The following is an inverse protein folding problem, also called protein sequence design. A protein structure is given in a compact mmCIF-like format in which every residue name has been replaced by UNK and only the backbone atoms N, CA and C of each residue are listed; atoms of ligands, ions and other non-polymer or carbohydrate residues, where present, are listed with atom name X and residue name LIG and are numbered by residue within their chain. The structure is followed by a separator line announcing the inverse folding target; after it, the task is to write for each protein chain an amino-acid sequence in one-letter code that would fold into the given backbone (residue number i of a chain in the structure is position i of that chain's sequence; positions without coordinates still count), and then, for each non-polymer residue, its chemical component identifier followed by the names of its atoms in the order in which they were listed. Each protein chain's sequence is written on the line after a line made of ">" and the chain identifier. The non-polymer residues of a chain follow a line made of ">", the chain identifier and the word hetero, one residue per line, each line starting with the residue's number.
data_IF_569283102675
#
_entry.id   IF_569283102675
#
_cell.length_a   1.000
_cell.length_b   1.000
_cell.length_c   1.000
_cell.angle_alpha   90.00
_cell.angle_beta   90.00
_cell.angle_gamma   90.00
#
_symmetry.space_group_name_H-M   'P 1'
#
loop_
_entity.id
_entity.type
_entity.pdbx_description
1 polymer ?
#
# COMPACT_ATOMS: atom_id res chain seq x y z
N UNK A 1 64.10 -8.87 22.56
CA UNK A 1 63.08 -8.35 21.91
C UNK A 1 61.20 -8.63 22.13
N UNK A 2 60.69 -7.80 22.51
CA UNK A 2 59.30 -8.33 22.31
C UNK A 2 58.40 -7.52 21.29
N UNK A 3 56.85 -8.34 20.71
CA UNK A 3 56.46 -8.06 19.58
C UNK A 3 55.88 -7.15 20.09
N UNK A 4 55.73 -5.89 19.16
CA UNK A 4 54.94 -4.60 19.18
C UNK A 4 53.68 -5.25 18.29
N UNK A 5 52.85 -4.90 19.40
CA UNK A 5 51.26 -4.83 19.35
C UNK A 5 50.43 -3.60 17.65
N UNK A 6 50.62 -4.17 17.05
CA UNK A 6 49.45 -3.08 16.28
C UNK A 6 48.17 -2.97 16.18
N UNK A 7 47.62 -2.07 17.10
CA UNK A 7 46.51 -1.47 17.18
C UNK A 7 45.54 -0.73 15.19
N UNK A 8 45.01 -1.64 14.86
CA UNK A 8 44.25 -0.52 13.87
C UNK A 8 43.07 -0.16 14.18
N UNK A 9 42.98 1.24 14.21
CA UNK A 9 42.53 2.16 14.49
C UNK A 9 41.35 1.67 13.46
N UNK A 10 39.71 1.47 13.19
CA UNK A 10 38.93 1.39 12.56
C UNK A 10 38.47 2.70 12.54
N UNK A 11 38.52 3.87 11.24
CA UNK A 11 37.75 5.37 10.93
C UNK A 11 35.94 4.59 10.91
N UNK A 12 35.41 5.39 11.32
CA UNK A 12 34.10 5.04 10.76
C UNK A 12 33.84 5.73 9.41
N UNK A 13 33.10 5.23 9.11
CA UNK A 13 32.35 5.02 7.63
C UNK A 13 31.49 6.53 7.58
N UNK A 14 32.06 7.46 6.56
CA UNK A 14 30.85 8.50 6.47
C UNK A 14 29.65 7.91 5.94
N UNK A 15 28.46 8.03 6.74
CA UNK A 15 27.14 7.90 5.53
C UNK A 15 26.97 8.78 4.87
N UNK A 16 26.27 8.88 3.62
CA UNK A 16 25.87 10.20 3.40
C UNK A 16 25.16 10.92 3.59
N UNK A 17 25.09 11.82 4.06
CA UNK A 17 24.31 12.89 3.91
C UNK A 17 23.14 12.95 2.91
N UNK A 18 22.35 12.61 2.90
CA UNK A 18 21.27 12.47 1.98
C UNK A 18 20.38 13.70 2.60
N UNK A 19 19.87 14.62 2.15
CA UNK A 19 19.16 16.08 2.25
C UNK A 19 18.10 15.66 3.27
N UNK A 20 18.09 16.08 4.20
CA UNK A 20 16.56 15.60 5.71
C UNK A 20 15.44 16.17 4.70
N UNK A 21 14.89 15.66 3.85
CA UNK A 21 13.61 15.89 3.55
C UNK A 21 12.41 15.97 4.95
N UNK A 22 11.99 17.11 5.57
CA UNK A 22 11.32 17.34 6.32
C UNK A 22 10.23 15.85 6.95
N UNK A 23 10.88 15.71 8.52
CA UNK A 23 9.96 15.58 9.40
C UNK A 23 8.40 15.47 9.35
N UNK A 24 7.81 15.46 8.70
CA UNK A 24 6.10 15.93 8.82
C UNK A 24 5.78 14.45 8.88
N UNK A 25 5.05 14.23 9.47
CA UNK A 25 4.25 12.83 10.33
C UNK A 25 3.34 12.73 8.86
N UNK A 26 2.82 11.36 8.72
CA UNK A 26 1.44 10.94 7.74
C UNK A 26 0.59 12.06 8.06
N UNK A 27 -0.16 12.66 7.59
CA UNK A 27 -1.13 13.80 8.08
C UNK A 27 -2.71 13.39 8.13
N UNK A 28 -3.56 12.95 8.53
CA UNK A 28 -4.64 12.39 8.96
C UNK A 28 -5.44 12.27 7.68
N UNK A 29 -5.35 12.94 6.44
CA UNK A 29 -5.76 12.57 4.78
C UNK A 29 -4.98 11.00 4.67
N UNK A 30 -3.89 11.51 4.83
CA UNK A 30 -2.68 10.34 4.11
C UNK A 30 -2.97 9.20 4.46
N UNK A 31 -3.37 9.29 6.21
CA UNK A 31 -3.92 7.87 6.76
C UNK A 31 -4.98 7.42 6.14
N UNK A 32 -5.98 8.27 6.42
CA UNK A 32 -7.22 8.05 5.71
C UNK A 32 -7.17 7.44 4.34
N UNK A 33 -6.58 7.84 3.83
CA UNK A 33 -5.72 7.32 1.94
C UNK A 33 -5.22 5.96 2.15
N UNK A 34 -4.53 5.81 3.06
CA UNK A 34 -3.77 4.73 3.00
C UNK A 34 -4.85 3.42 4.14
N UNK A 35 -5.66 3.90 4.69
CA UNK A 35 -6.96 3.31 4.94
C UNK A 35 -7.96 2.36 3.80
N UNK A 36 -8.22 3.89 2.87
CA UNK A 36 -8.85 2.82 1.67
C UNK A 36 -8.26 2.31 0.32
N UNK A 37 -6.98 2.46 0.38
CA UNK A 37 -6.23 1.46 -0.47
C UNK A 37 -6.37 0.41 0.51
N UNK A 38 -5.97 0.03 1.63
CA UNK A 38 -6.13 -1.05 2.34
C UNK A 38 -6.84 -1.91 2.21
N UNK A 39 -8.56 -1.37 1.73
CA UNK A 39 -9.65 -1.60 2.26
C UNK A 39 -10.09 -1.92 0.99
N UNK A 40 -9.55 -1.14 -0.44
CA UNK A 40 -9.81 -1.37 -1.81
C UNK A 40 -9.05 -2.84 -1.89
N UNK A 41 -7.61 -3.11 -1.47
CA UNK A 41 -6.98 -3.84 -2.12
C UNK A 41 -7.46 -5.37 -1.06
N UNK A 42 -8.62 -5.13 -0.18
CA UNK A 42 -8.56 -6.16 0.41
C UNK A 42 -7.61 -6.63 1.68
N UNK A 43 -6.56 -6.20 2.13
CA UNK A 43 -5.43 -6.94 3.24
C UNK A 43 -6.05 -6.15 4.40
N UNK A 44 -7.51 -5.39 4.67
CA UNK A 44 -7.70 -5.41 6.15
C UNK A 44 -6.82 -4.70 6.80
N UNK A 45 -6.28 -3.93 6.53
CA UNK A 45 -5.21 -2.84 7.09
C UNK A 45 -4.02 -3.80 7.99
N UNK A 46 -3.96 -5.07 7.22
CA UNK A 46 -2.60 -6.21 7.78
C UNK A 46 -1.33 -5.78 6.86
N UNK A 47 -0.26 -5.17 7.34
CA UNK A 47 1.00 -5.29 6.41
C UNK A 47 1.85 -6.79 6.39
N UNK A 48 1.06 -7.75 6.61
CA UNK A 48 1.98 -8.90 6.03
C UNK A 48 0.96 -9.95 5.37
N UNK A 49 -0.11 -9.10 4.55
CA UNK A 49 -0.99 -9.69 3.30
C UNK A 49 -0.01 -9.98 2.48
N UNK A 50 -0.43 -11.32 1.84
CA UNK A 50 0.05 -11.78 0.51
C UNK A 50 -1.00 -12.01 -0.58
N UNK A 51 -0.76 -12.36 -1.74
CA UNK A 51 -1.57 -12.44 -2.52
C UNK A 51 -2.34 -13.89 -2.14
N UNK A 52 -3.51 -13.77 -2.69
CA UNK A 52 -4.57 -15.11 -2.12
C UNK A 52 -4.48 -14.49 -0.73
N UNK A 53 -4.70 -13.19 0.06
CA UNK A 53 -5.21 -13.34 1.30
C UNK A 53 -4.89 -13.72 2.18
N UNK A 54 -3.19 -14.49 2.32
CA UNK A 54 -2.77 -14.51 3.63
C UNK A 54 -2.13 -13.78 4.42
N UNK A 55 -1.55 -13.95 5.23
CA UNK A 55 -0.58 -13.34 6.19
C UNK A 55 0.38 -13.96 6.40
N UNK A 56 1.51 -13.32 6.28
CA UNK A 56 3.22 -13.43 6.36
C UNK A 56 3.42 -13.08 8.26
N UNK A 57 3.14 -13.58 8.91
CA UNK A 57 3.55 -12.58 10.60
C UNK A 57 4.80 -11.81 10.83
N UNK A 58 6.12 -12.33 9.98
CA UNK A 58 7.19 -11.97 10.00
C UNK A 58 7.10 -10.61 9.02
N UNK A 59 6.61 -10.59 8.15
CA UNK A 59 6.50 -9.57 7.40
C UNK A 59 5.49 -8.52 8.12
N UNK A 60 4.14 -8.51 8.66
CA UNK A 60 3.36 -8.10 9.39
C UNK A 60 4.16 -7.31 10.62
N UNK A 61 5.01 -8.38 11.10
CA UNK A 61 5.46 -7.19 12.34
C UNK A 61 7.42 -6.57 11.69
N UNK A 62 7.37 -6.54 10.18
CA UNK A 62 8.35 -5.78 9.54
C UNK A 62 9.52 -6.26 9.95
N UNK A 63 9.79 -7.50 10.20
CA UNK A 63 11.44 -8.63 10.80
C UNK A 63 12.00 -8.57 9.61
N UNK A 64 11.10 -8.24 8.24
CA UNK A 64 11.78 -8.72 6.92
C UNK A 64 12.28 -7.80 6.34
N UNK A 65 13.44 -8.00 5.88
CA UNK A 65 14.45 -7.01 5.12
C UNK A 65 13.79 -7.10 3.59
N UNK A 66 13.75 -5.68 3.06
CA UNK A 66 13.53 -5.72 1.76
C UNK A 66 13.94 -6.59 0.60
N UNK A 67 15.12 -7.65 0.60
CA UNK A 67 15.91 -8.09 0.15
C UNK A 67 14.92 -9.78 0.38
N UNK A 68 14.74 -10.43 1.60
CA UNK A 68 13.89 -11.16 2.18
C UNK A 68 12.67 -10.94 1.50
N UNK A 69 11.95 -9.70 1.11
CA UNK A 69 10.68 -10.00 1.05
C UNK A 69 10.47 -10.06 -0.76
N UNK A 70 11.47 -9.71 -1.35
CA UNK A 70 11.79 -9.91 -2.74
C UNK A 70 11.93 -11.17 -2.98
N UNK A 71 12.94 -12.00 -2.32
CA UNK A 71 13.27 -13.43 -2.32
C UNK A 71 11.74 -14.46 -2.23
N UNK A 72 11.40 -13.95 -1.01
CA UNK A 72 10.12 -14.54 -0.63
C UNK A 72 9.01 -14.27 -1.98
N UNK A 73 8.85 -13.31 -2.50
CA UNK A 73 8.32 -12.78 -4.17
C UNK A 73 8.66 -13.86 -5.08
N UNK A 74 9.48 -13.76 -5.35
CA UNK A 74 10.46 -15.03 -6.81
C UNK A 74 10.25 -16.29 -6.19
N UNK A 75 10.16 -16.50 -5.10
CA UNK A 75 10.36 -18.48 -4.62
C UNK A 75 8.93 -19.20 -3.86
N UNK A 76 8.37 -17.78 -3.79
CA UNK A 76 7.16 -18.19 -2.95
C UNK A 76 7.82 -18.82 -1.49
N UNK A 77 8.73 -18.71 -0.98
CA UNK A 77 9.48 -19.02 0.17
C UNK A 77 9.96 -18.08 1.10
N UNK A 78 10.38 -18.51 2.66
CA UNK A 78 10.30 -17.58 3.69
C UNK A 78 11.30 -18.53 4.59
N UNK A 79 12.58 -18.81 4.77
CA UNK A 79 13.34 -19.55 5.49
C UNK A 79 12.90 -21.16 5.37
N UNK A 80 12.84 -21.33 3.98
CA UNK A 80 12.45 -22.80 3.85
C UNK A 80 10.40 -23.25 4.14
N UNK A 81 10.09 -22.97 4.27
CA UNK A 81 8.38 -22.61 4.43
C UNK A 81 8.15 -22.06 3.82
N UNK A 82 7.09 -22.93 2.22
CA UNK A 82 6.37 -22.44 1.63
C UNK A 82 5.16 -21.02 2.55
N UNK A 83 5.14 -20.08 1.76
CA UNK A 83 4.05 -19.11 2.33
C UNK A 83 2.66 -19.10 1.85
N UNK A 84 2.52 -19.56 0.75
CA UNK A 84 1.40 -19.94 0.20
C UNK A 84 0.93 -19.06 -0.96
N UNK A 85 1.94 -18.09 -1.52
CA UNK A 85 1.40 -17.73 -3.00
C UNK A 85 0.88 -18.59 -3.70
N UNK A 86 -0.49 -18.31 -3.95
CA UNK A 86 -0.96 -19.05 -4.83
C UNK A 86 -0.42 -19.71 -6.09
N UNK A 87 -0.21 -20.86 -6.44
CA UNK A 87 0.55 -20.93 -8.30
C UNK A 87 -0.46 -21.09 -8.43
N UNK A 88 -1.54 -21.01 -8.71
CA UNK A 88 -2.63 -20.80 -9.95
C UNK A 88 -2.74 -19.37 -10.18
N UNK A 89 -2.15 -17.87 -9.47
CA UNK A 89 -2.21 -16.97 -9.76
C UNK A 89 -0.55 -16.06 -10.26
N UNK A 90 -0.32 -15.58 -11.29
CA UNK A 90 0.89 -15.10 -11.83
C UNK A 90 1.27 -13.37 -10.95
N UNK A 91 0.37 -13.12 -9.37
CA UNK A 91 0.92 -12.33 -8.63
C UNK A 91 1.59 -13.05 -7.51
N UNK A 92 2.55 -11.42 -7.30
CA UNK A 92 3.73 -11.71 -6.25
C UNK A 92 3.63 -10.56 -5.13
N UNK A 93 2.17 -9.86 -5.28
CA UNK A 93 1.59 -8.86 -4.52
C UNK A 93 1.86 -9.08 -2.83
N UNK A 94 2.29 -7.90 -2.25
CA UNK A 94 3.30 -8.03 -0.95
C UNK A 94 2.50 -6.87 -0.21
N UNK A 95 2.27 -7.22 1.04
CA UNK A 95 1.98 -6.31 2.36
C UNK A 95 0.56 -5.20 2.12
N UNK A 96 0.20 -4.44 2.77
CA UNK A 96 -0.54 -3.44 3.19
C UNK A 96 -1.36 -3.17 1.70
N UNK A 97 -0.28 -2.72 1.21
CA UNK A 97 -0.91 -2.10 -0.51
C UNK A 97 -0.47 -3.37 -1.78
N UNK A 98 -0.12 -4.08 -1.51
CA UNK A 98 -0.33 -5.26 -2.64
C UNK A 98 1.24 -4.80 -3.55
N UNK A 99 2.29 -4.68 -3.09
CA UNK A 99 3.44 -4.31 -3.60
C UNK A 99 3.99 -5.04 -4.80
N UNK A 100 3.87 -5.02 -6.12
CA UNK A 100 4.29 -6.22 -6.78
C UNK A 100 6.15 -5.98 -6.57
N UNK A 101 6.43 -7.02 -7.08
CA UNK A 101 8.56 -7.03 -6.66
C UNK A 101 9.09 -6.13 -7.95
N UNK A 102 8.55 -5.98 -8.99
CA UNK A 102 9.19 -4.77 -9.65
C UNK A 102 8.80 -3.44 -9.09
N UNK A 103 7.56 -3.41 -8.60
CA UNK A 103 6.65 -1.56 -7.83
C UNK A 103 8.10 -1.51 -6.64
N UNK A 104 8.02 -2.66 -5.53
CA UNK A 104 8.97 -2.78 -4.70
C UNK A 104 10.72 -2.41 -5.16
N UNK A 105 11.42 -2.95 -6.15
CA UNK A 105 12.25 -2.87 -6.35
C UNK A 105 12.88 -1.24 -6.90
N UNK A 106 11.43 -0.76 -7.60
CA UNK A 106 11.76 0.51 -7.91
C UNK A 106 11.64 1.93 -7.06
N UNK A 107 10.80 1.29 -6.10
CA UNK A 107 10.27 2.08 -5.08
C UNK A 107 11.99 2.43 -4.07
N UNK A 108 12.36 0.66 -3.64
CA UNK A 108 13.63 1.20 -3.01
C UNK A 108 15.02 1.50 -3.65
N UNK A 109 15.27 1.86 -4.88
CA UNK A 109 16.22 2.54 -5.94
C UNK A 109 15.62 4.21 -5.85
N UNK A 110 14.77 4.42 -5.42
CA UNK A 110 13.81 5.83 -5.79
C UNK A 110 13.91 6.85 -4.56
N UNK A 111 13.82 5.85 -3.64
CA UNK A 111 13.70 6.20 -2.17
C UNK A 111 15.21 6.17 -1.39
N UNK A 112 16.35 5.56 -1.96
CA UNK A 112 17.59 5.25 -1.42
C UNK A 112 17.67 4.26 -0.12
N UNK A 113 16.56 3.25 -0.27
CA UNK A 113 16.79 1.84 0.67
C UNK A 113 17.71 1.13 -0.02
N UNK A 114 17.85 0.03 0.55
CA UNK A 114 18.85 -0.92 0.36
C UNK A 114 17.98 -2.60 0.60
N UNK A 115 18.70 -3.31 0.30
CA UNK A 115 18.17 -4.55 0.56
C UNK A 115 18.20 -5.27 1.65
N UNK A 116 19.14 -4.65 2.51
CA UNK A 116 19.24 -4.88 4.54
C UNK A 116 17.99 -3.91 4.84
N UNK A 117 17.56 -2.91 4.42
CA UNK A 117 16.41 -2.19 4.72
C UNK A 117 15.20 -3.12 4.93
N UNK A 118 15.15 -3.04 6.59
CA UNK A 118 13.80 -3.63 7.16
C UNK A 118 12.72 -2.98 6.27
N UNK A 119 11.50 -3.84 6.00
CA UNK A 119 10.51 -3.94 5.26
C UNK A 119 9.28 -3.47 6.20
N UNK A 120 9.42 -2.47 6.96
CA UNK A 120 8.35 -2.24 8.14
C UNK A 120 6.88 -1.34 8.26
N UNK A 121 6.09 -1.89 8.73
CA UNK A 121 4.92 -1.06 8.28
C UNK A 121 4.97 0.57 7.75
N UNK A 122 5.47 0.89 8.47
CA UNK A 122 6.07 2.89 8.54
C UNK A 122 6.85 2.64 6.96
N UNK A 123 7.47 1.84 6.58
CA UNK A 123 8.26 1.96 5.38
C UNK A 123 7.04 1.67 4.13
N UNK A 124 6.70 0.88 4.55
CA UNK A 124 5.37 0.95 3.12
C UNK A 124 4.41 1.38 3.03
N UNK A 125 4.11 2.33 4.36
CA UNK A 125 3.53 3.50 4.54
C UNK A 125 3.87 4.70 3.56
N UNK A 126 5.12 4.99 3.82
CA UNK A 126 6.30 5.88 3.19
C UNK A 126 6.66 5.98 1.97
N UNK A 127 6.60 4.29 1.38
CA UNK A 127 6.68 3.66 -0.25
C UNK A 127 5.64 3.96 -0.86
N UNK A 128 4.39 4.21 -0.24
CA UNK A 128 3.54 4.43 -1.22
C UNK A 128 2.57 5.22 -1.50
N UNK A 129 3.30 6.27 -0.59
CA UNK A 129 2.74 7.66 -0.15
C UNK A 129 3.89 8.59 -1.15
N UNK A 130 4.97 8.10 -1.13
CA UNK A 130 6.26 8.98 -2.13
C UNK A 130 5.64 8.13 -3.27
N UNK A 131 5.09 6.70 -3.81
CA UNK A 131 5.07 6.72 -4.94
C UNK A 131 3.95 7.25 -5.19
N UNK A 132 2.36 7.31 -5.24
CA UNK A 132 1.09 8.05 -5.55
C UNK A 132 1.82 9.37 -5.79
N UNK A 133 2.42 9.86 -4.78
CA UNK A 133 2.79 11.38 -5.09
C UNK A 133 3.83 11.80 -6.36
N UNK A 134 4.35 10.96 -6.01
CA UNK A 134 5.54 11.35 -7.74
C UNK A 134 4.69 11.08 -9.18
N UNK A 135 4.15 10.07 -9.15
CA UNK A 135 3.73 8.88 -10.38
C UNK A 135 2.42 9.89 -10.50
N UNK A 136 1.25 9.82 -9.62
CA UNK A 136 -0.16 10.09 -9.68
C UNK A 136 -0.23 11.75 -9.27
N UNK A 137 0.73 12.43 -8.44
CA UNK A 137 0.32 13.59 -7.81
C UNK A 137 -0.68 14.03 -6.91
N UNK A 138 -1.12 12.56 -6.57
CA UNK A 138 -1.75 13.00 -4.92
C UNK A 138 -0.91 13.18 -4.09
N UNK A 139 -0.78 14.27 -3.52
CA UNK A 139 -0.37 14.60 -2.49
C UNK A 139 -1.40 15.51 -0.95
N UNK A 140 -0.22 15.91 -0.26
CA UNK A 140 -1.35 16.09 0.91
C UNK A 140 -2.28 16.89 0.54
N UNK A 141 -1.62 18.34 0.18
CA UNK A 141 -2.38 19.37 -0.20
C UNK A 141 -3.95 19.02 -1.35
N UNK A 142 -3.52 18.28 -1.87
CA UNK A 142 -5.01 17.80 -3.10
C UNK A 142 -5.63 16.81 -2.27
N UNK A 143 -5.29 16.05 -1.04
CA UNK A 143 -6.14 15.26 -0.48
C UNK A 143 -6.88 16.64 0.70
N UNK A 144 -6.18 17.39 1.50
CA UNK A 144 -7.09 18.28 1.94
C UNK A 144 -8.12 19.22 1.27
N UNK A 145 -7.67 19.70 0.06
CA UNK A 145 -8.58 20.49 -0.92
C UNK A 145 -9.89 19.49 -1.50
N UNK A 146 -9.41 18.19 -1.92
CA UNK A 146 -10.66 17.32 -3.02
C UNK A 146 -11.12 16.23 -1.65
N UNK A 147 -10.41 15.72 -1.07
CA UNK A 147 -10.38 14.79 -0.60
C UNK A 147 -10.68 13.28 -1.52
N UNK A 148 -11.24 12.42 -1.27
CA UNK A 148 -11.11 11.18 -2.44
C UNK A 148 -12.68 11.36 -3.53
N UNK A 149 -11.88 12.53 -4.27
CA UNK A 149 -12.93 13.09 -5.70
C UNK A 149 -12.70 11.58 -6.49
N UNK A 150 -13.83 11.70 -7.63
CA UNK A 150 -13.64 11.40 -8.63
C UNK A 150 -12.44 11.72 -9.35
N UNK A 151 -11.79 12.63 -9.48
CA UNK A 151 -10.10 13.01 -10.28
C UNK A 151 -9.08 12.47 -9.71
N UNK A 152 -9.44 12.52 -8.22
CA UNK A 152 -8.40 11.34 -7.30
C UNK A 152 -8.39 10.13 -7.56
N UNK A 153 -9.55 9.67 -7.68
CA UNK A 153 -9.53 8.32 -7.34
C UNK A 153 -8.81 7.57 -8.82
N UNK A 154 -9.38 8.62 -10.06
CA UNK A 154 -9.16 8.12 -11.73
C UNK A 154 -7.11 8.43 -11.61
N UNK A 155 -6.73 9.51 -10.86
CA UNK A 155 -5.68 9.40 -10.74
C UNK A 155 -4.85 8.02 -10.01
N UNK A 156 -5.69 7.85 -8.84
CA UNK A 156 -5.23 6.38 -8.53
C UNK A 156 -5.50 5.04 -8.88
N UNK A 157 -6.59 5.14 -9.81
CA UNK A 157 -6.76 4.06 -10.26
C UNK A 157 -5.67 2.87 -11.47
N UNK A 158 -5.09 3.96 -12.38
CA UNK A 158 -3.60 3.01 -12.68
C UNK A 158 -2.50 2.55 -12.00
N UNK A 159 -2.62 2.96 -10.07
CA UNK A 159 -1.29 2.39 -9.55
C UNK A 159 -2.31 0.78 -8.79
N UNK A 160 -3.64 1.25 -8.79
CA UNK A 160 -4.52 -0.16 -7.96
C UNK A 160 -5.70 -0.50 -9.01
N UNK A 161 -5.16 -1.88 -8.84
CA UNK A 161 -6.18 -2.68 -9.91
C UNK A 161 -7.44 -2.70 -9.02
N UNK A 162 -7.89 -2.64 -7.93
CA UNK A 162 -9.09 -2.84 -7.24
C UNK A 162 -9.91 -0.72 -7.32
N UNK A 163 -9.09 0.34 -7.88
CA UNK A 163 -9.71 1.31 -7.69
C UNK A 163 -10.56 1.55 -9.36
N UNK A 164 -11.83 1.78 -8.99
CA UNK A 164 -12.77 2.32 -10.11
C UNK A 164 -11.90 3.43 -11.02
N UNK A 165 -12.33 3.25 -12.16
CA UNK A 165 -11.46 4.62 -13.20
C UNK A 165 -12.80 4.80 -13.82
N UNK A 166 -13.49 6.18 -14.23
CA UNK A 166 -14.28 6.79 -14.52
C UNK A 166 -14.39 7.02 -16.18
N UNK A 167 -13.65 7.24 -16.34
CA UNK A 167 -13.29 6.72 -18.33
C UNK A 167 -13.76 5.50 -19.07
N UNK A 168 -13.66 4.68 -18.17
CA UNK A 168 -14.10 3.34 -18.36
C UNK A 168 -15.56 3.06 -17.45
N UNK A 169 -16.34 3.70 -16.82
CA UNK A 169 -17.95 3.58 -16.38
C UNK A 169 -17.50 2.94 -14.86
N UNK A 170 -16.41 3.33 -14.10
CA UNK A 170 -16.30 2.86 -13.26
C UNK A 170 -15.67 1.59 -13.18
N UNK A 171 -15.07 1.04 -14.19
CA UNK A 171 -14.50 -0.61 -13.87
C UNK A 171 -12.91 -0.68 -13.96
N UNK A 172 -12.27 -1.29 -13.77
CA UNK A 172 -10.81 -1.46 -13.29
C UNK A 172 -9.84 -0.34 -14.34
N UNK A 173 -8.96 -0.10 -14.02
CA UNK A 173 -8.11 0.43 -15.37
C UNK A 173 -7.53 -1.36 -15.88
N UNK A 174 -7.68 -1.81 -15.19
CA UNK A 174 -6.39 -3.28 -15.99
C UNK A 174 -7.89 -4.36 -16.17
N UNK A 175 -9.30 -3.80 -15.79
CA UNK A 175 -9.87 -4.89 -16.19
C UNK A 175 -10.41 -5.98 -15.28
N UNK A 176 -10.04 -5.82 -14.00
CA UNK A 176 -9.91 -6.73 -12.76
C UNK A 176 -11.44 -6.68 -11.99
N UNK A 177 -11.61 -7.10 -11.05
CA UNK A 177 -13.04 -6.50 -9.94
C UNK A 177 -12.50 -5.05 -8.83
N UNK A 178 -13.38 -4.62 -9.26
CA UNK A 178 -13.71 -3.11 -8.67
C UNK A 178 -14.16 -3.37 -7.13
N UNK A 179 -13.63 -2.37 -6.37
CA UNK A 179 -14.58 -1.78 -5.11
C UNK A 179 -15.64 -0.64 -5.28
N UNK A 180 -16.91 -0.22 -5.11
CA UNK A 180 -17.45 0.90 -5.58
C UNK A 180 -16.63 1.86 -5.10
N UNK A 181 -16.86 3.02 -5.94
CA UNK A 181 -15.72 4.41 -5.89
C UNK A 181 -17.07 4.94 -4.15
N UNK A 182 -17.72 4.80 -3.66
CA UNK A 182 -18.82 5.56 -2.82
C UNK A 182 -18.07 3.97 -1.84
N UNK A 183 -17.90 3.32 -2.00
CA UNK A 183 -17.44 2.25 -0.76
C UNK A 183 -15.69 2.49 -0.20
N UNK A 184 -15.26 3.31 -0.92
CA UNK A 184 -13.51 3.48 -1.06
C UNK A 184 -14.06 4.87 -0.67
N UNK A 185 -14.87 5.84 -1.01
CA UNK A 185 -14.98 6.94 0.11
C UNK A 185 -15.64 6.89 1.47
N UNK A 186 -16.37 5.99 1.27
CA UNK A 186 -16.85 5.99 2.95
C UNK A 186 -15.39 4.97 3.89
N UNK A 187 -14.72 4.55 3.02
CA UNK A 187 -13.89 3.64 4.06
C UNK A 187 -12.76 4.65 3.95
N UNK A 188 -12.38 5.60 3.65
CA UNK A 188 -11.32 7.17 3.36
C UNK A 188 -12.29 8.28 4.48
N UNK A 189 -13.70 8.72 4.55
CA UNK A 189 -14.43 9.55 5.41
C UNK A 189 -14.39 8.87 6.93
N UNK A 190 -14.81 7.39 6.91
CA UNK A 190 -14.94 6.91 8.06
C UNK A 190 -13.30 6.81 9.11
N UNK A 191 -12.22 6.66 8.01
CA UNK A 191 -11.28 7.15 8.74
C UNK A 191 -10.62 8.52 9.04
N UNK A 192 -11.22 9.25 8.82
CA UNK A 192 -11.31 10.72 8.57
C UNK A 192 -11.95 11.40 9.93
N UNK A 193 -13.13 9.98 10.49
CA UNK A 193 -13.91 10.56 11.11
C UNK A 193 -15.07 11.40 11.38
N UNK A 194 -15.24 11.35 9.75
CA UNK A 194 -16.64 11.94 9.17
C UNK A 194 -17.74 11.18 9.30
N UNK A 195 -18.94 11.70 9.44
CA UNK A 195 -20.10 11.07 9.25
C UNK A 195 -20.44 10.35 8.11
N UNK A 196 -20.53 9.02 7.91
CA UNK A 196 -21.07 8.39 6.80
C UNK A 196 -21.85 9.06 6.02
N UNK A 197 -22.08 9.02 4.61
CA UNK A 197 -22.70 9.14 3.56
C UNK A 197 -24.39 9.01 3.65
N UNK A 198 -24.92 8.76 4.45
CA UNK A 198 -26.03 8.32 4.75
C UNK A 198 -26.89 7.82 3.38
N UNK A 199 -26.79 6.49 3.02
CA UNK A 199 -27.37 5.92 2.25
C UNK A 199 -28.47 6.22 1.91
N UNK A 200 -29.15 6.97 0.78
CA UNK A 200 -31.04 6.92 0.43
C UNK A 200 -31.41 5.34 1.25
N UNK A 201 -32.34 5.23 1.96
CA UNK A 201 -33.48 4.02 2.31
C UNK A 201 -34.02 3.94 1.26
N UNK A 202 -33.54 2.53 0.71
CA UNK A 202 -34.59 2.21 -0.56
C UNK A 202 -35.76 2.12 0.10
N UNK A 203 -36.33 3.02 -0.69
CA UNK A 203 -38.13 3.27 -0.63
C UNK A 203 -38.97 1.47 -1.06
N UNK A 204 -38.85 0.58 -0.23
CA UNK A 204 -39.89 0.10 -0.62
C UNK A 204 -41.01 0.77 -1.50
N UNK A 205 -41.02 -0.43 -2.52
CA UNK A 205 -41.99 0.63 -3.28
C UNK A 205 -43.70 -0.68 -2.69
N UNK A 206 -44.81 0.18 -2.31
CA UNK A 206 -45.85 -0.82 -1.87
C UNK A 206 -46.36 -1.65 -2.92
N UNK A 207 -46.27 -2.84 -2.57
CA UNK A 207 -46.64 -4.17 -3.39
C UNK A 207 -48.21 -3.99 -3.88
N UNK A 208 -48.19 -3.79 -5.20
CA UNK A 208 -49.36 -3.72 -6.46
C UNK A 208 -50.40 -4.46 -5.77
N UNK A 209 -51.57 -4.32 -5.14
CA UNK A 209 -52.97 -5.16 -4.60
C UNK A 209 -53.32 -5.38 -6.12
N UNK A 210 -53.63 -6.56 -6.41
CA UNK A 210 -54.27 -7.14 -7.98
C UNK A 210 -55.66 -7.62 -6.90
N UNK A 211 -56.40 -6.93 -7.04
CA UNK A 211 -58.05 -7.53 -6.80
C UNK A 211 -58.56 -8.10 -8.15
N UNK A 212 -59.27 -9.22 -7.78
CA UNK A 212 -59.56 -10.14 -8.56
C UNK A 212 -60.72 -9.73 -9.59
#
# INVERSE_FOLDING_TARGET
>A
PAPTTSTSTSSPQNQPTGTRTATGGITKEQQSLLDAISFAEGTRKSYGTIFGGKVVPELAQGKLTIGQVLEMQRTGMLNGRNVGYGTSYNSDATGRYQFMSYVLKEEMQKQGYTLNTLFTPELQDKMILGRISRFRGVTPALLKKEGLSTRVLDMLAPEFASFPYSPKGGRSYYDQPVKTADSIRDAYNKSLGMPQSSQPTPTMQPASQTTP
#
